data_IF_401395637545
#
_entry.id   IF_401395637545
#
_cell.length_a   1.000
_cell.length_b   1.000
_cell.length_c   1.000
_cell.angle_alpha   90.00
_cell.angle_beta   90.00
_cell.angle_gamma   90.00
#
_symmetry.space_group_name_H-M   'P 1'
#
loop_
_entity.id
_entity.type
_entity.pdbx_description
1 polymer ?
#
# COMPACT_ATOMS: atom_id res chain seq x y z
N UNK A 1 29.77 8.63 -2.64
CA UNK A 1 28.61 9.28 -3.27
C UNK A 1 27.90 7.89 -3.11
N UNK A 2 26.17 8.03 -2.06
CA UNK A 2 25.82 7.13 -2.01
C UNK A 2 24.97 7.39 -3.44
N UNK A 3 24.18 6.17 -3.50
CA UNK A 3 22.62 6.37 -4.14
C UNK A 3 22.07 6.47 -3.66
N UNK A 4 20.92 7.27 -3.76
CA UNK A 4 19.62 7.16 -3.28
C UNK A 4 18.92 5.93 -3.90
N UNK A 5 18.30 5.43 -2.69
CA UNK A 5 17.42 4.34 -2.70
C UNK A 5 16.61 4.37 -3.91
N UNK A 6 16.36 3.36 -4.41
CA UNK A 6 15.07 3.24 -5.40
C UNK A 6 16.03 3.49 -6.63
N UNK A 7 17.18 4.52 -6.94
CA UNK A 7 17.57 4.99 -8.40
C UNK A 7 18.43 3.95 -9.03
N UNK A 8 18.74 3.08 -8.17
CA UNK A 8 19.54 1.50 -9.13
C UNK A 8 18.54 0.68 -10.28
N UNK A 9 19.24 0.40 -11.15
CA UNK A 9 18.29 -0.28 -12.09
C UNK A 9 17.68 -1.54 -11.67
N UNK A 10 17.92 -2.32 -10.52
CA UNK A 10 17.95 -3.77 -9.74
C UNK A 10 16.46 -3.21 -9.13
N UNK A 11 16.89 -1.87 -8.50
CA UNK A 11 16.00 -1.46 -7.39
C UNK A 11 14.64 -1.19 -8.08
N UNK A 12 14.80 -0.20 -9.07
CA UNK A 12 13.70 0.24 -10.01
C UNK A 12 12.85 -1.01 -10.31
N UNK A 13 13.67 -2.06 -11.03
CA UNK A 13 12.69 -3.37 -11.48
C UNK A 13 12.21 -4.34 -10.49
N UNK A 14 12.56 -4.32 -9.38
CA UNK A 14 12.27 -4.60 -7.75
C UNK A 14 10.76 -3.88 -7.98
N UNK A 15 10.85 -2.54 -7.36
CA UNK A 15 9.88 -1.42 -7.14
C UNK A 15 8.57 -1.81 -8.50
N UNK A 16 9.18 -1.96 -9.37
CA UNK A 16 7.31 -1.69 -10.48
C UNK A 16 7.14 -3.47 -10.25
N UNK A 17 7.83 -4.55 -10.06
CA UNK A 17 7.13 -5.66 -9.93
C UNK A 17 6.70 -5.92 -8.67
N UNK A 18 7.07 -5.26 -7.41
CA UNK A 18 6.59 -5.27 -5.90
C UNK A 18 4.92 -4.26 -6.44
N UNK A 19 4.60 -3.32 -7.04
CA UNK A 19 3.77 -2.24 -7.67
C UNK A 19 2.48 -3.56 -7.94
N UNK A 20 2.95 -3.92 -9.30
CA UNK A 20 2.17 -4.61 -10.25
C UNK A 20 1.50 -5.74 -9.26
N UNK A 21 2.39 -6.76 -8.66
CA UNK A 21 1.96 -7.55 -7.51
C UNK A 21 0.86 -7.57 -6.37
N UNK A 22 1.22 -5.82 -5.77
CA UNK A 22 0.77 -5.69 -4.81
C UNK A 22 -0.77 -5.11 -5.28
N UNK A 23 -1.12 -4.34 -6.42
CA UNK A 23 -1.96 -3.71 -6.38
C UNK A 23 -3.17 -5.11 -6.97
N UNK A 24 -2.27 -5.99 -7.63
CA UNK A 24 -3.44 -7.22 -8.22
C UNK A 24 -3.23 -8.35 -6.65
N UNK A 25 -2.90 -8.17 -5.43
CA UNK A 25 -3.15 -8.77 -4.73
C UNK A 25 -4.41 -8.09 -4.33
N UNK A 26 -4.30 -6.91 -3.54
CA UNK A 26 -4.96 -6.03 -3.28
C UNK A 26 -6.32 -5.64 -3.85
N UNK A 27 -6.46 -5.32 -4.93
CA UNK A 27 -7.89 -6.14 -5.88
C UNK A 27 -8.77 -6.96 -5.31
N UNK A 28 -7.50 -8.13 -5.69
CA UNK A 28 -8.50 -9.48 -4.83
C UNK A 28 -9.16 -9.73 -3.43
N UNK A 29 -8.27 -9.55 -2.97
CA UNK A 29 -8.57 -9.64 -1.09
C UNK A 29 -9.64 -8.84 -1.08
N UNK A 30 -9.81 -7.38 -0.89
CA UNK A 30 -10.69 -6.69 -1.34
C UNK A 30 -12.03 -6.88 -2.11
N UNK A 31 -11.85 -7.67 -2.88
CA UNK A 31 -13.29 -8.01 -3.70
C UNK A 31 -13.72 -9.37 -3.08
N UNK A 32 -13.31 -10.02 -2.08
CA UNK A 32 -13.56 -11.22 -2.14
C UNK A 32 -13.84 -11.64 -0.04
N UNK A 33 -13.44 -10.31 0.61
CA UNK A 33 -13.46 -9.89 2.04
C UNK A 33 -15.48 -9.69 2.16
N UNK A 34 -15.12 -9.91 3.48
CA UNK A 34 -17.04 -9.95 4.35
C UNK A 34 -16.93 -8.53 4.16
N UNK A 35 -15.87 -7.02 4.73
CA UNK A 35 -15.95 -5.55 4.56
C UNK A 35 -15.48 -5.97 2.94
N UNK A 36 -16.41 -5.61 2.20
CA UNK A 36 -15.91 -5.09 0.46
C UNK A 36 -15.68 -3.84 0.80
N UNK A 37 -14.25 -4.10 0.02
CA UNK A 37 -13.56 -2.75 -0.26
C UNK A 37 -12.68 -2.77 -1.92
N UNK A 38 -12.71 -1.71 -2.06
CA UNK A 38 -12.54 -1.33 -3.78
C UNK A 38 -11.07 -0.25 -3.45
N UNK A 39 -9.69 -0.94 -3.72
CA UNK A 39 -8.64 -0.40 -4.40
C UNK A 39 -8.88 1.18 -5.00
N UNK A 40 -8.52 2.20 -4.98
CA UNK A 40 -8.68 3.38 -6.11
C UNK A 40 -7.37 3.52 -6.74
N UNK A 41 -5.94 3.57 -5.66
CA UNK A 41 -4.84 3.49 -6.66
C UNK A 41 -3.70 2.82 -5.56
N UNK A 42 -3.25 2.48 -6.18
CA UNK A 42 -1.42 2.22 -4.88
C UNK A 42 -0.12 2.84 -5.78
N UNK A 43 0.35 4.21 -4.85
CA UNK A 43 1.32 4.88 -5.57
C UNK A 43 2.65 4.71 -4.78
N UNK A 44 3.69 4.44 -5.70
CA UNK A 44 4.87 4.66 -5.10
C UNK A 44 5.29 5.74 -4.92
N UNK A 45 5.72 6.47 -3.68
CA UNK A 45 6.90 7.88 -3.66
C UNK A 45 8.24 7.51 -3.21
N UNK A 46 9.08 7.80 -4.36
CA UNK A 46 10.61 8.14 -4.20
C UNK A 46 10.52 9.52 -3.18
N UNK A 47 11.35 9.30 -1.79
CA UNK A 47 11.71 10.37 -1.06
C UNK A 47 13.13 10.65 -1.07
N UNK A 48 13.56 9.86 -1.87
CA UNK A 48 15.26 10.58 -1.24
C UNK A 48 16.19 9.18 -0.81
N UNK A 49 15.76 9.17 0.32
CA UNK A 49 16.42 8.20 1.19
C UNK A 49 15.07 6.80 1.67
N UNK A 50 14.33 6.83 0.94
CA UNK A 50 12.94 5.92 1.10
C UNK A 50 11.95 5.74 -0.64
N UNK A 51 11.80 4.71 -0.22
CA UNK A 51 10.42 4.21 -1.02
C UNK A 51 9.21 4.13 0.00
N UNK A 52 8.06 4.96 -0.18
CA UNK A 52 6.87 4.74 0.08
C UNK A 52 5.90 4.40 -0.23
N UNK A 53 4.66 2.93 -0.11
CA UNK A 53 3.64 2.52 -1.05
C UNK A 53 2.66 3.63 0.18
N UNK A 54 1.83 4.34 -1.15
CA UNK A 54 0.43 5.22 -0.98
C UNK A 54 -0.30 3.94 -1.23
N UNK A 55 -1.29 3.69 -0.21
CA UNK A 55 -2.98 2.87 -1.20
C UNK A 55 -3.64 4.00 -0.43
N UNK A 56 -4.88 3.90 -1.44
CA UNK A 56 -6.09 4.64 -1.38
C UNK A 56 -7.29 3.24 -1.82
N UNK A 57 -8.35 3.63 -0.55
CA UNK A 57 -9.49 2.41 -0.66
C UNK A 57 -10.42 3.23 0.10
N UNK A 58 -11.92 2.47 -0.76
CA UNK A 58 -13.30 2.74 -0.03
C UNK A 58 -13.69 1.52 0.63
N UNK A 59 -14.72 1.72 1.71
CA UNK A 59 -15.57 0.36 1.93
C UNK A 59 -16.65 0.45 1.85
N UNK A 60 -17.88 -0.34 1.35
CA UNK A 60 -18.88 -0.32 1.11
C UNK A 60 -19.65 0.35 2.23
N UNK A 61 -19.38 -0.41 3.22
CA UNK A 61 -20.35 0.26 4.86
C UNK A 61 -20.19 1.79 5.37
N UNK A 62 -18.83 2.29 4.18
CA UNK A 62 -18.30 3.71 4.44
C UNK A 62 -18.04 4.36 3.00
N UNK A 63 -19.01 4.33 1.89
CA UNK A 63 -19.07 4.54 0.55
C UNK A 63 -18.09 5.73 0.46
N UNK A 64 -18.50 7.06 1.15
CA UNK A 64 -18.60 8.79 1.17
C UNK A 64 -16.93 8.65 2.37
N UNK A 65 -16.40 7.50 1.78
CA UNK A 65 -14.89 7.61 3.38
C UNK A 65 -14.11 7.14 2.41
N UNK A 66 -12.95 8.07 2.28
CA UNK A 66 -11.63 7.32 1.55
C UNK A 66 -10.95 7.13 2.82
N UNK A 67 -9.92 6.02 2.60
CA UNK A 67 -8.86 5.36 3.60
C UNK A 67 -7.53 5.57 2.81
N UNK A 68 -6.59 6.50 2.86
CA UNK A 68 -5.17 6.69 2.75
C UNK A 68 -4.21 5.89 3.79
N UNK A 69 -3.91 4.71 3.35
CA UNK A 69 -3.25 3.70 3.95
C UNK A 69 -1.47 3.96 3.88
N UNK A 70 -0.31 3.88 4.31
CA UNK A 70 1.10 4.52 3.78
C UNK A 70 1.91 3.26 4.71
N UNK A 71 3.12 2.89 3.64
CA UNK A 71 3.84 2.21 4.55
C UNK A 71 5.65 2.25 3.43
N UNK A 72 6.39 2.76 4.52
CA UNK A 72 7.67 2.63 4.26
C UNK A 72 7.89 0.85 3.40
N UNK A 73 8.48 1.10 2.26
CA UNK A 73 8.83 -0.30 1.23
C UNK A 73 10.12 -0.41 1.24
N UNK A 74 10.94 0.68 0.81
CA UNK A 74 12.57 0.78 0.81
C UNK A 74 12.91 1.41 2.02
N UNK A 75 13.67 0.90 2.82
CA UNK A 75 14.33 -0.46 2.67
C UNK A 75 13.35 -1.39 3.81
N UNK A 76 12.53 -1.30 4.47
CA UNK A 76 11.80 -1.68 5.54
C UNK A 76 11.41 -3.65 4.78
N UNK A 77 10.90 -3.38 3.71
CA UNK A 77 10.47 -4.55 2.62
C UNK A 77 11.78 -4.59 1.94
N UNK A 78 12.50 -5.39 2.57
CA UNK A 78 14.22 -5.25 1.89
C UNK A 78 13.60 -5.85 0.20
N UNK A 79 14.61 -4.97 -0.69
CA UNK A 79 14.89 -4.87 -2.17
C UNK A 79 15.93 -6.45 -2.34
N UNK A 80 16.48 -6.82 -1.40
CA UNK A 80 16.64 -8.09 -1.60
C UNK A 80 15.81 -9.66 -1.59
N UNK A 81 14.37 -9.50 -0.68
CA UNK A 81 13.33 -10.09 -0.70
C UNK A 81 12.95 -10.09 -2.75
N UNK A 82 12.46 -11.72 -2.59
CA UNK A 82 11.02 -11.63 -3.42
C UNK A 82 9.89 -10.43 -3.58
N UNK A 83 9.93 -9.87 -5.15
CA UNK A 83 8.88 -9.13 -5.06
C UNK A 83 7.42 -9.48 -5.04
N UNK A 84 7.05 -10.58 -5.28
CA UNK A 84 5.40 -11.07 -4.49
C UNK A 84 5.50 -11.25 -3.07
N UNK A 85 6.68 -11.66 -2.22
CA UNK A 85 6.47 -11.89 -0.81
C UNK A 85 6.41 -10.48 -0.63
N UNK A 86 7.26 -9.72 -0.80
CA UNK A 86 7.29 -8.30 -0.37
C UNK A 86 5.47 -7.67 -0.15
N UNK A 87 5.31 -7.79 -1.70
CA UNK A 87 3.59 -7.61 -2.13
C UNK A 87 2.37 -8.37 -1.20
N UNK A 88 2.52 -9.65 -0.72
CA UNK A 88 1.66 -10.14 0.13
C UNK A 88 2.08 -9.81 1.77
N UNK A 89 3.11 -9.37 1.98
CA UNK A 89 3.46 -9.06 3.25
C UNK A 89 2.53 -7.54 3.43
N UNK A 90 2.55 -6.74 2.31
CA UNK A 90 2.40 -5.20 2.28
C UNK A 90 0.77 -5.41 2.49
N UNK A 91 0.18 -6.76 1.54
CA UNK A 91 -1.67 -6.39 1.45
C UNK A 91 -1.73 -7.14 2.82
N UNK A 92 -1.47 -8.25 3.67
CA UNK A 92 -1.45 -8.91 4.76
C UNK A 92 -1.66 -7.51 5.99
N UNK A 93 -0.98 -6.99 5.92
CA UNK A 93 -1.20 -5.53 7.16
C UNK A 93 -1.35 -4.50 6.80
N UNK A 94 -1.88 -3.98 5.37
CA UNK A 94 -2.91 -3.48 4.72
C UNK A 94 -4.33 -3.82 5.30
N UNK A 95 -4.73 -5.43 4.47
CA UNK A 95 -6.12 -5.73 5.31
C UNK A 95 -6.18 -6.20 6.85
N UNK A 96 -5.20 -6.18 7.66
CA UNK A 96 -5.36 -6.48 9.21
C UNK A 96 -5.91 -4.90 9.28
N UNK A 97 -4.52 -3.56 8.87
CA UNK A 97 -5.27 -2.25 9.36
C UNK A 97 -6.82 -2.03 8.71
N UNK A 98 -7.30 -2.20 7.62
CA UNK A 98 -8.54 -2.24 7.23
C UNK A 98 -9.30 -2.75 7.73
N UNK A 99 -9.62 -3.90 8.48
CA UNK A 99 -10.56 -4.30 9.53
C UNK A 99 -10.21 -4.19 10.91
N UNK A 100 -9.66 -3.60 11.28
CA UNK A 100 -9.14 -3.57 13.18
C UNK A 100 -9.22 -2.03 13.20
N UNK A 101 -8.46 -1.15 12.51
CA UNK A 101 -8.34 0.19 12.93
C UNK A 101 -8.52 1.41 12.33
N UNK A 102 -8.66 1.02 11.10
CA UNK A 102 -9.52 1.86 10.11
C UNK A 102 -10.91 2.51 10.05
N UNK A 103 -11.45 0.98 10.47
CA UNK A 103 -13.08 1.69 11.47
C UNK A 103 -13.05 2.52 12.24
N UNK A 104 -11.89 2.63 13.44
CA UNK A 104 -12.23 3.67 14.69
C UNK A 104 -11.93 4.88 13.99
N UNK A 105 -11.36 4.93 12.84
CA UNK A 105 -10.56 6.17 12.91
C UNK A 105 -12.05 7.32 12.07
N UNK A 106 -11.82 8.65 12.38
CA UNK A 106 -12.55 9.45 12.20
C UNK A 106 -12.25 10.24 11.04
N UNK A 107 -13.02 10.20 9.58
CA UNK A 107 -12.62 11.07 9.14
C UNK A 107 -12.26 12.71 8.85
N UNK A 108 -11.07 12.92 7.99
CA UNK A 108 -10.78 14.85 7.83
C UNK A 108 -12.30 15.31 7.54
N UNK A 109 -12.22 16.59 7.24
CA UNK A 109 -13.29 17.71 6.46
C UNK A 109 -13.37 17.33 5.22
N UNK A 110 -12.12 16.69 4.69
CA UNK A 110 -12.39 16.16 3.27
C UNK A 110 -12.58 14.75 2.92
N UNK A 111 -13.42 14.16 3.80
CA UNK A 111 -13.92 12.59 3.72
C UNK A 111 -12.33 11.74 3.72
N UNK A 112 -11.40 12.38 4.28
CA UNK A 112 -10.17 11.26 4.02
C UNK A 112 -9.76 10.60 5.60
N UNK A 113 -9.54 9.64 6.12
CA UNK A 113 -8.91 8.60 6.66
C UNK A 113 -7.16 8.70 6.30
N UNK A 114 -6.31 9.01 7.23
CA UNK A 114 -4.54 8.78 7.15
C UNK A 114 -3.82 8.03 7.94
N UNK A 115 -3.08 7.28 7.48
CA UNK A 115 -1.95 6.50 8.49
C UNK A 115 -0.59 6.63 7.79
#
# INVERSE_FOLDING_TARGET
MGQAPGNSPETREWIDRFQQEAEAGLREQFATEADRGALHALVLENHGDHVRAVASFSMEIRPGVIFMWSRRVVPDLSETWDPGFAAMLFGTHLTEWFHTEAKKEIPGPDGVVRN
#
